data_IF_610718987472
#
_entry.id   IF_610718987472
#
_cell.length_a   1.000
_cell.length_b   1.000
_cell.length_c   1.000
_cell.angle_alpha   90.00
_cell.angle_beta   90.00
_cell.angle_gamma   90.00
#
_symmetry.space_group_name_H-M   'P 1'
#
loop_
_entity.id
_entity.type
_entity.pdbx_description
1 polymer ?
#
# COMPACT_ATOMS: atom_id res chain seq x y z
N UNK A 1 -27.60 8.75 5.81
CA UNK A 1 -28.46 9.35 5.99
C UNK A 1 -29.42 8.33 6.87
N UNK A 2 -30.16 8.03 7.77
CA UNK A 2 -30.86 7.01 8.51
C UNK A 2 -32.12 6.85 7.78
N UNK A 3 -32.04 5.81 7.32
CA UNK A 3 -33.61 5.68 6.79
C UNK A 3 -34.89 5.68 7.31
N UNK A 4 -35.38 6.80 7.20
CA UNK A 4 -36.47 7.66 8.45
C UNK A 4 -37.82 6.51 7.43
N UNK A 5 -37.80 6.49 6.08
CA UNK A 5 -38.73 5.56 5.34
C UNK A 5 -38.97 3.56 6.21
N UNK A 6 -37.82 3.11 6.50
CA UNK A 6 -37.53 1.46 6.76
C UNK A 6 -38.26 1.63 8.31
N UNK A 7 -37.82 2.82 8.92
CA UNK A 7 -38.13 2.90 10.50
C UNK A 7 -39.55 3.11 10.29
N UNK A 8 -40.36 3.81 9.95
CA UNK A 8 -41.73 3.83 9.39
C UNK A 8 -42.52 2.37 9.44
N UNK A 9 -42.05 2.04 8.11
CA UNK A 9 -42.64 0.92 7.73
C UNK A 9 -42.84 -0.30 8.93
N UNK A 10 -41.69 -0.51 10.00
CA UNK A 10 -41.17 -1.37 10.92
C UNK A 10 -42.49 -0.96 12.13
N UNK A 11 -42.82 0.45 11.88
CA UNK A 11 -44.31 0.61 13.55
C UNK A 11 -46.00 0.58 12.42
N UNK A 12 -45.69 -0.03 11.22
CA UNK A 12 -47.07 -0.39 10.93
C UNK A 12 -47.25 -1.80 11.22
N UNK A 13 -48.74 -2.24 10.91
CA UNK A 13 -48.79 -3.79 10.90
C UNK A 13 -48.76 -4.41 10.10
N UNK A 14 -48.20 -5.90 10.30
CA UNK A 14 -47.81 -6.40 9.33
C UNK A 14 -48.71 -6.73 7.87
N UNK A 15 -50.16 -6.68 7.53
CA UNK A 15 -51.17 -6.53 6.80
C UNK A 15 -51.01 -5.12 6.21
N UNK A 16 -50.22 -4.40 6.77
CA UNK A 16 -50.62 -3.11 5.96
C UNK A 16 -49.35 -3.10 5.49
N UNK A 17 -48.01 -3.18 6.02
CA UNK A 17 -46.69 -3.14 5.66
C UNK A 17 -46.74 -3.93 4.20
N UNK A 18 -47.42 -5.43 4.10
CA UNK A 18 -47.62 -6.30 2.90
C UNK A 18 -48.26 -5.70 1.46
N UNK A 19 -49.19 -5.03 2.45
CA UNK A 19 -50.30 -4.20 1.05
C UNK A 19 -49.57 -2.99 0.68
N UNK A 20 -48.57 -2.41 1.58
CA UNK A 20 -47.45 -1.42 0.60
C UNK A 20 -46.66 -1.87 -0.12
N UNK A 21 -46.21 -3.10 -0.22
CA UNK A 21 -45.21 -3.56 -0.75
C UNK A 21 -45.48 -4.46 -1.70
N UNK A 22 -47.05 -5.37 -1.96
CA UNK A 22 -47.58 -5.43 -2.85
C UNK A 22 -47.50 -4.30 -4.01
N UNK A 23 -48.11 -3.20 -3.47
CA UNK A 23 -48.27 -1.58 -4.51
C UNK A 23 -46.85 -1.34 -4.78
N UNK A 24 -46.05 -0.94 -4.45
CA UNK A 24 -44.71 -0.70 -4.94
C UNK A 24 -44.31 -1.81 -5.94
N UNK A 25 -43.95 -3.35 -5.64
CA UNK A 25 -44.29 -4.25 -6.59
C UNK A 25 -44.57 -3.96 -8.62
N UNK A 26 -46.11 -3.89 -7.58
CA UNK A 26 -46.92 -3.48 -9.07
C UNK A 26 -46.42 -2.40 -9.43
N UNK A 27 -46.13 -1.32 -9.06
CA UNK A 27 -45.13 0.33 -9.35
C UNK A 27 -44.12 -0.23 -10.39
N UNK A 28 -43.28 -1.30 -9.96
CA UNK A 28 -41.96 -1.82 -10.74
C UNK A 28 -42.44 -2.50 -11.28
N UNK A 29 -43.74 -2.63 -11.99
CA UNK A 29 -43.48 -3.76 -12.89
C UNK A 29 -43.11 -4.51 -14.03
N UNK A 30 -42.32 -3.06 -14.33
CA UNK A 30 -41.35 -2.76 -15.11
C UNK A 30 -39.65 -3.70 -15.08
N UNK A 31 -39.71 -3.94 -13.37
CA UNK A 31 -38.35 -4.74 -13.25
C UNK A 31 -37.04 -3.25 -12.51
N UNK A 32 -37.41 -2.29 -13.58
CA UNK A 32 -36.64 -1.67 -13.73
C UNK A 32 -35.47 -0.90 -12.36
N UNK A 33 -36.30 -0.87 -11.50
CA UNK A 33 -35.66 -0.52 -9.92
C UNK A 33 -34.75 -1.63 -9.52
N UNK A 34 -35.23 -2.80 -10.09
CA UNK A 34 -34.53 -3.68 -9.95
C UNK A 34 -33.28 -4.13 -10.45
N UNK A 35 -33.44 -4.24 -11.42
CA UNK A 35 -32.17 -3.58 -12.57
C UNK A 35 -31.10 -2.79 -12.36
N UNK A 36 -31.51 -1.23 -12.07
CA UNK A 36 -30.80 -0.40 -11.31
C UNK A 36 -29.83 -0.96 -10.30
N UNK A 37 -30.33 -1.70 -9.54
CA UNK A 37 -29.91 -2.44 -8.08
C UNK A 37 -28.61 -3.16 -8.16
N UNK A 38 -29.35 -4.26 -9.61
CA UNK A 38 -28.37 -5.20 -9.87
C UNK A 38 -27.45 -4.65 -10.22
N UNK A 39 -26.98 -3.47 -11.75
CA UNK A 39 -26.51 -3.04 -12.32
C UNK A 39 -25.52 -1.94 -11.17
N UNK A 40 -25.77 -1.74 -10.25
CA UNK A 40 -25.44 -1.00 -9.04
C UNK A 40 -24.13 -1.93 -8.08
N UNK A 41 -24.78 -3.01 -8.05
CA UNK A 41 -23.95 -4.13 -7.49
C UNK A 41 -22.81 -4.71 -8.15
N UNK A 42 -23.34 -4.69 -9.47
CA UNK A 42 -22.67 -5.39 -10.26
C UNK A 42 -20.71 -4.40 -10.52
N UNK A 43 -21.35 -2.84 -10.79
CA UNK A 43 -20.31 -1.97 -10.82
C UNK A 43 -19.95 -1.88 -10.20
N UNK A 44 -20.26 -1.70 -8.77
CA UNK A 44 -19.54 -1.64 -7.09
C UNK A 44 -18.44 -2.87 -7.00
N UNK A 45 -18.92 -4.24 -7.43
CA UNK A 45 -18.14 -5.49 -7.45
C UNK A 45 -16.48 -4.84 -8.44
N UNK A 46 -17.05 -4.69 -9.70
CA UNK A 46 -15.98 -4.41 -10.73
C UNK A 46 -15.23 -3.25 -10.47
N UNK A 47 -15.59 -2.20 -9.71
CA UNK A 47 -15.07 -1.45 -9.18
C UNK A 47 -13.99 -1.98 -8.10
N UNK A 48 -14.69 -2.53 -6.96
CA UNK A 48 -13.25 -3.35 -6.39
C UNK A 48 -12.23 -4.03 -6.18
N UNK A 49 -13.03 -4.90 -7.42
CA UNK A 49 -11.70 -5.90 -8.33
C UNK A 49 -11.03 -5.09 -9.06
N UNK A 50 -10.96 -3.64 -9.39
CA UNK A 50 -9.92 -3.01 -10.23
C UNK A 50 -9.24 -2.68 -9.18
N UNK A 51 -9.35 -2.13 -8.22
CA UNK A 51 -8.92 -1.68 -7.11
C UNK A 51 -8.01 -2.99 -6.34
N UNK A 52 -8.13 -4.04 -6.41
CA UNK A 52 -7.68 -4.90 -5.97
C UNK A 52 -6.69 -5.33 -6.62
N UNK A 53 -6.64 -5.17 -8.25
CA UNK A 53 -5.53 -5.41 -8.81
C UNK A 53 -4.43 -4.17 -9.11
N UNK A 54 -4.88 -2.96 -8.93
CA UNK A 54 -3.66 -2.17 -8.84
C UNK A 54 -2.85 -2.54 -7.20
N UNK A 55 -4.08 -2.54 -6.30
CA UNK A 55 -3.11 -2.60 -5.27
C UNK A 55 -2.34 -3.99 -5.07
N UNK A 56 -2.87 -4.89 -6.00
CA UNK A 56 -1.53 -6.38 -6.09
C UNK A 56 -0.54 -6.26 -6.48
N UNK A 57 -0.56 -5.33 -8.31
CA UNK A 57 0.44 -4.75 -8.82
C UNK A 57 1.52 -3.77 -8.44
N UNK A 58 0.93 -2.67 -7.71
CA UNK A 58 1.65 -1.97 -6.44
C UNK A 58 2.63 -2.41 -5.67
N UNK A 59 1.55 -3.65 -4.96
CA UNK A 59 2.85 -4.25 -3.85
C UNK A 59 3.62 -5.26 -4.45
N UNK A 60 3.36 -6.12 -5.65
CA UNK A 60 4.14 -6.30 -6.33
C UNK A 60 5.91 -5.87 -7.01
N UNK A 61 5.22 -4.66 -7.51
CA UNK A 61 6.02 -3.42 -7.29
C UNK A 61 7.11 -2.87 -6.49
N UNK A 62 6.26 -3.02 -5.66
CA UNK A 62 7.17 -2.66 -4.00
C UNK A 62 7.77 -3.64 -3.34
N UNK A 63 7.53 -4.75 -3.84
CA UNK A 63 8.48 -6.10 -3.43
C UNK A 63 9.23 -6.62 -4.29
N UNK A 64 9.57 -6.11 -5.42
CA UNK A 64 11.11 -6.38 -6.25
C UNK A 64 11.62 -5.07 -6.00
N UNK A 65 11.14 -3.62 -5.59
CA UNK A 65 12.37 -3.22 -5.28
C UNK A 65 12.74 -3.33 -4.12
N UNK A 66 11.85 -3.37 -2.81
CA UNK A 66 12.60 -3.88 -1.67
C UNK A 66 13.66 -4.95 -1.98
N UNK A 67 13.35 -6.10 -2.69
CA UNK A 67 13.91 -7.56 -3.07
C UNK A 67 15.06 -7.11 -3.88
N UNK A 68 15.44 -5.91 -4.63
CA UNK A 68 16.77 -5.46 -5.36
C UNK A 68 17.31 -4.58 -3.98
N UNK A 69 17.39 -3.95 -3.19
CA UNK A 69 17.39 -3.46 -2.23
C UNK A 69 18.36 -4.37 -1.28
N UNK A 70 17.18 -5.58 -0.91
CA UNK A 70 18.08 -5.99 -0.12
C UNK A 70 19.16 -7.63 -0.72
N UNK A 71 19.32 -7.40 -1.90
CA UNK A 71 20.22 -8.00 -2.97
C UNK A 71 21.39 -6.91 -3.28
N UNK A 72 21.46 -5.85 -3.05
CA UNK A 72 22.37 -4.91 -3.26
C UNK A 72 23.55 -5.21 -2.59
N UNK A 73 24.87 -5.60 -2.86
CA UNK A 73 25.55 -5.21 -1.98
C UNK A 73 26.02 -3.71 -1.67
N UNK A 74 25.95 -3.16 0.04
CA UNK A 74 25.98 -2.11 0.54
C UNK A 74 27.40 -1.44 0.10
N UNK A 75 27.74 -0.35 -0.18
CA UNK A 75 29.01 0.24 0.23
C UNK A 75 29.12 1.01 1.85
N UNK A 76 29.77 0.45 2.23
CA UNK A 76 30.07 0.47 3.96
C UNK A 76 31.28 1.57 4.28
N UNK A 77 31.96 1.82 2.95
CA UNK A 77 33.25 2.70 3.34
C UNK A 77 33.42 3.54 2.44
N UNK A 78 33.66 4.75 3.07
CA UNK A 78 34.14 6.21 2.13
C UNK A 78 35.06 6.08 1.15
N UNK A 79 36.14 5.44 1.17
CA UNK A 79 37.06 4.74 0.22
C UNK A 79 37.03 4.20 -0.82
N UNK A 80 36.09 3.00 -0.70
CA UNK A 80 35.27 2.14 -1.96
C UNK A 80 34.35 2.37 -2.58
N UNK A 81 33.33 4.20 -2.01
CA UNK A 81 32.62 4.90 -2.89
C UNK A 81 33.39 5.67 -3.29
N UNK A 82 34.58 6.28 -2.83
CA UNK A 82 35.31 7.33 -3.97
C UNK A 82 35.66 6.65 -4.90
N UNK A 83 36.75 5.55 -5.25
CA UNK A 83 37.12 4.86 -6.24
C UNK A 83 36.06 4.46 -6.66
N UNK A 84 35.37 3.83 -6.38
CA UNK A 84 33.72 3.56 -7.44
C UNK A 84 33.21 4.72 -8.46
N UNK A 85 33.10 5.89 -7.44
CA UNK A 85 32.96 7.29 -8.63
C UNK A 85 33.27 8.43 -8.98
N UNK A 86 34.37 8.03 -9.16
CA UNK A 86 35.85 7.88 -9.57
C UNK A 86 35.88 7.27 -11.22
N UNK A 87 35.03 6.19 -11.56
CA UNK A 87 35.27 5.24 -12.43
C UNK A 87 34.89 6.35 -13.84
N UNK A 88 35.05 5.85 -14.90
CA UNK A 88 34.48 6.80 -15.75
C UNK A 88 33.69 6.52 -16.17
N UNK A 89 32.23 6.78 -17.31
CA UNK A 89 31.31 6.53 -17.28
C UNK A 89 31.18 5.66 -18.57
N UNK A 90 30.48 4.79 -18.21
CA UNK A 90 30.50 3.15 -19.16
C UNK A 90 31.34 2.05 -18.94
N UNK A 91 32.73 2.82 -17.90
CA UNK A 91 33.68 1.95 -17.49
C UNK A 91 32.83 0.76 -16.33
N UNK A 92 33.50 -0.57 -16.49
CA UNK A 92 32.66 -1.59 -15.53
C UNK A 92 32.89 -1.29 -14.23
N UNK A 93 31.77 -1.33 -13.01
CA UNK A 93 31.94 -0.65 -12.08
C UNK A 93 31.82 0.76 -12.32
N UNK A 94 31.51 1.31 -12.76
CA UNK A 94 30.60 2.85 -13.15
C UNK A 94 29.44 2.40 -11.83
N UNK A 95 29.23 3.55 -10.94
CA UNK A 95 28.13 4.09 -10.51
C UNK A 95 27.57 4.66 -10.91
N UNK A 96 26.46 3.89 -11.46
CA UNK A 96 25.31 4.77 -12.11
C UNK A 96 24.19 5.78 -11.08
N UNK A 97 23.52 6.62 -11.90
CA UNK A 97 22.13 7.65 -10.75
C UNK A 97 21.36 6.48 -10.12
N UNK A 98 20.86 5.12 -11.11
CA UNK A 98 19.86 4.40 -10.63
C UNK A 98 20.84 3.09 -9.24
N UNK A 99 22.43 2.96 -9.61
CA UNK A 99 22.75 2.03 -8.80
C UNK A 99 23.02 3.34 -7.42
N UNK A 100 23.29 4.35 -7.65
CA UNK A 100 23.32 5.28 -5.95
C UNK A 100 21.58 5.38 -5.71
N UNK A 101 21.03 5.71 -6.30
CA UNK A 101 19.93 5.37 -5.74
C UNK A 101 19.59 4.17 -4.73
N UNK A 102 19.71 3.02 -5.11
CA UNK A 102 19.44 1.68 -4.79
C UNK A 102 20.64 1.72 -3.45
N UNK A 103 21.92 2.18 -3.33
CA UNK A 103 22.48 2.35 -2.07
C UNK A 103 21.68 3.04 -1.42
N UNK A 104 21.48 4.26 -1.65
CA UNK A 104 20.77 5.14 -0.85
C UNK A 104 19.41 4.44 -0.26
N UNK A 105 18.72 4.01 -0.82
CA UNK A 105 17.66 3.34 -0.46
C UNK A 105 18.07 1.86 0.70
N UNK A 106 19.43 1.47 0.54
CA UNK A 106 19.45 0.30 1.70
C UNK A 106 20.14 0.86 2.63
N UNK A 107 20.82 2.33 2.74
CA UNK A 107 20.99 2.93 4.07
C UNK A 107 19.79 3.32 4.33
N UNK A 108 19.33 3.62 4.28
CA UNK A 108 17.48 3.82 4.63
C UNK A 108 17.33 2.88 5.18
N UNK A 109 16.84 1.81 4.70
CA UNK A 109 16.22 0.34 5.46
C UNK A 109 17.30 0.20 6.35
N UNK A 110 18.27 0.18 6.45
CA UNK A 110 18.99 -0.44 7.45
C UNK A 110 20.33 0.67 7.93
N UNK A 111 18.91 1.64 8.34
CA UNK A 111 19.26 2.87 9.09
C UNK A 111 19.73 2.33 10.66
N UNK A 112 20.49 2.59 11.25
CA UNK A 112 20.69 2.23 13.02
C UNK A 112 19.69 2.55 13.81
N UNK A 113 19.07 2.46 15.02
CA UNK A 113 18.02 2.17 15.93
C UNK A 113 18.32 3.99 16.48
N UNK A 114 18.70 4.57 16.66
CA UNK A 114 19.20 5.57 16.96
C UNK A 114 18.78 7.06 15.99
N UNK A 115 18.46 6.44 14.65
CA UNK A 115 18.18 6.79 13.40
C UNK A 115 16.62 6.63 13.28
N UNK A 116 15.87 6.66 14.05
CA UNK A 116 14.67 5.77 13.78
C UNK A 116 13.93 7.13 12.84
N UNK A 117 14.21 8.01 12.89
CA UNK A 117 13.77 9.07 12.08
C UNK A 117 13.94 9.15 10.71
N UNK A 118 13.53 8.34 9.76
CA UNK A 118 13.58 8.48 8.34
C UNK A 118 14.72 10.13 7.62
N UNK A 119 13.97 10.97 8.84
CA UNK A 119 14.95 12.05 8.84
C UNK A 119 16.00 12.42 9.54
N UNK A 120 16.69 11.59 9.95
CA UNK A 120 18.17 11.44 11.23
C UNK A 120 18.79 10.32 10.36
N UNK A 121 18.36 9.73 8.89
CA UNK A 121 19.48 9.57 7.92
C UNK A 121 20.25 10.29 7.38
N UNK A 122 19.79 11.57 7.35
CA UNK A 122 20.08 12.90 6.21
C UNK A 122 20.12 12.69 5.24
N UNK A 123 19.46 11.47 4.50
CA UNK A 123 18.96 11.02 3.47
C UNK A 123 17.69 11.92 2.59
N UNK A 124 17.72 12.16 1.87
CA UNK A 124 16.00 12.86 1.45
C UNK A 124 15.38 11.53 0.90
N UNK A 125 14.27 11.32 1.05
CA UNK A 125 13.16 10.32 0.98
C UNK A 125 13.06 11.10 -0.92
N UNK A 126 12.87 9.40 -2.07
CA UNK A 126 12.51 9.62 -3.15
C UNK A 126 11.32 10.30 -3.37
N UNK A 127 11.12 11.70 -3.73
CA UNK A 127 9.89 12.13 -4.48
C UNK A 127 9.79 10.88 -5.48
N UNK A 128 8.36 11.37 -5.84
CA UNK A 128 8.06 10.46 -6.88
C UNK A 128 8.50 11.32 -7.82
N UNK A 129 9.46 10.24 -8.86
CA UNK A 129 10.24 10.45 -10.00
C UNK A 129 11.40 11.71 -9.53
N UNK A 130 12.35 11.03 -9.48
CA UNK A 130 14.07 11.00 -9.42
C UNK A 130 14.73 12.94 -9.01
N UNK A 131 13.60 13.22 -8.57
CA UNK A 131 14.38 14.87 -8.23
C UNK A 131 14.42 15.15 -7.12
N UNK A 132 13.73 14.42 -5.89
CA UNK A 132 14.31 14.68 -4.92
C UNK A 132 15.70 14.51 -3.94
N UNK A 133 16.32 13.72 -4.86
CA UNK A 133 17.81 13.80 -4.52
C UNK A 133 18.85 14.62 -5.42
N UNK A 134 18.64 15.28 -6.38
CA UNK A 134 19.48 16.01 -6.97
C UNK A 134 20.29 15.30 -7.98
N UNK A 135 21.39 15.52 -8.55
CA UNK A 135 22.06 15.00 -9.56
C UNK A 135 23.68 13.78 -8.94
N UNK A 136 24.14 13.16 -9.87
CA UNK A 136 24.97 11.78 -9.18
C UNK A 136 25.82 12.45 -8.17
N UNK A 137 26.17 13.92 -8.14
CA UNK A 137 27.33 14.45 -7.02
C UNK A 137 26.54 14.79 -5.62
N UNK A 138 25.01 14.80 -5.86
CA UNK A 138 24.16 15.23 -4.23
C UNK A 138 24.09 14.11 -3.97
N UNK A 139 23.85 12.68 -4.75
CA UNK A 139 23.79 11.32 -3.97
C UNK A 139 24.80 11.05 -3.51
N UNK A 140 26.09 11.13 -4.26
CA UNK A 140 27.13 10.93 -3.80
C UNK A 140 27.72 11.51 -2.21
N UNK A 141 27.25 12.86 -2.22
CA UNK A 141 27.42 13.76 -0.88
C UNK A 141 26.37 12.51 -0.03
N UNK A 142 25.03 12.82 -0.25
CA UNK A 142 24.50 11.73 0.89
C UNK A 142 24.73 10.44 1.05
N UNK A 143 25.70 9.81 0.26
CA UNK A 143 25.63 8.12 0.79
C UNK A 143 27.08 8.19 1.47
N UNK A 144 28.18 9.52 1.23
CA UNK A 144 29.49 9.36 1.55
C UNK A 144 28.90 9.80 3.59
N UNK A 145 27.90 11.15 3.74
CA UNK A 145 27.58 11.35 4.92
C UNK A 145 27.06 10.46 5.75
N UNK A 146 26.08 9.36 4.96
CA UNK A 146 25.47 8.17 5.88
C UNK A 146 26.30 7.11 6.07
N UNK A 147 27.48 6.64 5.26
CA UNK A 147 28.56 6.13 5.41
C UNK A 147 29.21 6.99 6.70
N UNK A 148 29.85 7.69 6.97
CA UNK A 148 30.58 8.44 7.88
C UNK A 148 29.32 8.00 9.05
N UNK A 149 28.22 8.57 9.30
CA UNK A 149 27.82 8.19 10.31
C UNK A 149 27.45 6.99 10.87
N UNK A 150 26.91 6.22 9.90
CA UNK A 150 26.98 4.72 10.82
C UNK A 150 28.08 3.94 10.85
N UNK A 151 29.76 4.53 10.25
CA UNK A 151 31.05 4.34 10.81
C UNK A 151 31.14 4.75 12.30
N UNK A 152 30.99 6.13 12.14
CA UNK A 152 30.57 7.18 14.10
C UNK A 152 30.12 6.13 14.92
N UNK A 153 28.42 6.12 14.73
CA UNK A 153 27.60 5.00 15.41
C UNK A 153 28.57 3.71 16.02
N UNK A 154 28.71 2.90 15.35
CA UNK A 154 29.41 2.11 15.03
C UNK A 154 30.85 2.01 16.17
N UNK A 155 31.28 2.69 16.17
CA UNK A 155 32.76 3.45 16.54
C UNK A 155 32.20 3.88 18.50
N UNK A 156 30.85 4.04 18.63
CA UNK A 156 30.24 4.62 19.91
C UNK A 156 29.38 3.30 20.74
N UNK A 157 28.88 2.57 19.77
CA UNK A 157 27.98 1.61 20.27
C UNK A 157 28.10 0.22 19.16
N UNK A 158 29.28 -0.55 19.61
CA UNK A 158 29.22 -2.17 18.88
C UNK A 158 28.24 -3.36 19.10
N UNK A 159 27.12 -2.38 19.96
CA UNK A 159 26.33 -3.87 20.11
C UNK A 159 24.77 -3.26 19.27
N UNK A 160 25.03 -1.92 19.12
CA UNK A 160 23.53 -1.10 18.13
C UNK A 160 24.12 -1.72 17.06
N UNK A 161 25.19 -2.44 16.06
CA UNK A 161 25.13 -2.84 14.63
C UNK A 161 25.01 -4.25 14.24
N UNK A 162 24.00 -4.89 15.45
CA UNK A 162 22.96 -5.99 14.81
C UNK A 162 22.11 -5.68 14.29
N UNK A 163 21.71 -6.12 13.48
CA UNK A 163 20.79 -5.79 12.40
C UNK A 163 19.43 -6.75 13.00
N UNK A 164 18.30 -5.84 13.39
CA UNK A 164 17.23 -7.00 13.83
C UNK A 164 16.50 -6.80 12.33
N UNK A 165 16.45 -8.66 12.31
CA UNK A 165 15.53 -9.50 11.40
C UNK A 165 14.02 -8.47 11.20
N UNK A 166 13.68 -8.02 11.03
CA UNK A 166 12.51 -7.25 10.36
C UNK A 166 11.55 -8.81 9.79
N UNK A 167 11.15 -9.80 10.62
CA UNK A 167 9.82 -10.71 10.50
C UNK A 167 8.93 -10.11 10.19
N UNK A 168 8.39 -9.44 8.81
CA UNK A 168 7.26 -8.92 8.43
C UNK A 168 5.67 -10.17 8.44
N UNK A 169 5.24 -9.67 9.38
CA UNK A 169 4.18 -10.46 9.70
C UNK A 169 2.80 -10.21 8.65
N UNK A 170 2.79 -11.55 7.99
CA UNK A 170 1.75 -11.93 6.81
C UNK A 170 0.06 -10.76 7.63
N UNK A 171 -0.07 -9.67 6.70
CA UNK A 171 -1.10 -9.21 6.99
C UNK A 171 -2.35 -9.89 6.64
N UNK A 172 -3.61 -10.73 7.41
CA UNK A 172 -4.61 -11.22 7.31
C UNK A 172 -5.80 -10.19 5.94
N UNK A 173 -5.48 -11.03 4.39
CA UNK A 173 -6.70 -10.99 3.63
C UNK A 173 -7.85 -11.04 4.12
N UNK A 174 -8.60 -10.01 4.37
CA UNK A 174 -10.41 -9.77 4.57
C UNK A 174 -10.31 -10.12 2.77
N UNK A 175 -11.17 -11.22 3.01
CA UNK A 175 -12.12 -11.74 1.56
C UNK A 175 -13.70 -11.77 2.16
N UNK A 176 -14.27 -9.97 2.02
CA UNK A 176 -15.60 -9.92 1.89
C UNK A 176 -16.74 -11.16 1.20
N UNK A 177 -17.07 -12.27 1.34
CA UNK A 177 -18.16 -13.26 0.82
C UNK A 177 -19.10 -12.43 0.78
N UNK A 178 -19.36 -11.35 -0.19
CA UNK A 178 -20.99 -11.10 -0.98
C UNK A 178 -21.70 -12.86 -0.99
N UNK A 179 -22.53 -12.95 -0.33
CA UNK A 179 -23.78 -13.95 -0.73
C UNK A 179 -24.32 -13.47 -1.41
N UNK A 180 -23.99 -13.93 -3.08
CA UNK A 180 -25.37 -13.74 -3.71
C UNK A 180 -26.44 -13.95 -3.61
N UNK A 181 -27.66 -13.36 -2.94
CA UNK A 181 -29.22 -13.56 -2.89
C UNK A 181 -29.53 -14.59 -4.33
N UNK A 182 -30.08 -15.96 -3.77
CA UNK A 182 -30.66 -16.71 -4.38
C UNK A 182 -31.88 -15.82 -5.30
N UNK A 183 -32.41 -15.88 -6.61
CA UNK A 183 -33.61 -15.39 -7.12
C UNK A 183 -34.66 -15.75 -6.11
N UNK A 184 -35.06 -16.43 -5.15
CA UNK A 184 -36.23 -16.44 -5.35
C UNK A 184 -36.61 -16.38 -3.24
N UNK A 185 -35.34 -16.11 -2.56
CA UNK A 185 -35.75 -15.71 -1.25
C UNK A 185 -36.20 -14.08 -0.92
N UNK A 186 -37.05 -13.86 -0.24
CA UNK A 186 -37.18 -12.68 0.46
C UNK A 186 -36.80 -12.60 1.48
N UNK A 187 -35.37 -12.46 1.88
CA UNK A 187 -34.74 -12.14 3.20
C UNK A 187 -35.14 -10.77 3.81
N UNK A 188 -36.27 -10.46 3.09
CA UNK A 188 -36.48 -8.88 3.90
C UNK A 188 -37.94 -9.37 5.28
N UNK A 189 -38.37 -10.83 4.83
CA UNK A 189 -39.39 -11.18 6.06
C UNK A 189 -38.99 -11.18 7.63
N UNK A 190 -37.43 -11.71 7.15
CA UNK A 190 -36.73 -12.17 9.04
C UNK A 190 -36.05 -10.50 9.34
N UNK A 191 -35.72 -9.89 8.46
CA UNK A 191 -35.67 -8.85 9.59
C UNK A 191 -36.74 -7.70 10.42
N UNK A 192 -37.68 -7.93 9.50
CA UNK A 192 -38.84 -7.22 10.26
C UNK A 192 -39.77 -7.60 10.83
N UNK A 193 -39.62 -9.11 11.53
CA UNK A 193 -40.23 -10.11 12.67
C UNK A 193 -38.81 -9.85 14.01
N UNK A 194 -37.42 -9.27 13.95
CA UNK A 194 -36.58 -9.15 14.91
C UNK A 194 -37.01 -7.80 15.42
#
# INVERSE_FOLDING_TARGET
MPDKTSGFLKTLPAPDRQAIRAQVRMDDASGANRQNKHDQIVHMKEVVDKNFEKDTAKKDRLAKVQDAIAQTMAILSVEALDVAFQIAPKAPGYLTVAALDLQLDWHVANALPDSQDTSASGIPKAKTGAKGRGNRDSRYGYLKEAITRRAYISELDPEAARTPVVEVAPQPSMSMDVDVDDPGYDSEEVWFRS
#
